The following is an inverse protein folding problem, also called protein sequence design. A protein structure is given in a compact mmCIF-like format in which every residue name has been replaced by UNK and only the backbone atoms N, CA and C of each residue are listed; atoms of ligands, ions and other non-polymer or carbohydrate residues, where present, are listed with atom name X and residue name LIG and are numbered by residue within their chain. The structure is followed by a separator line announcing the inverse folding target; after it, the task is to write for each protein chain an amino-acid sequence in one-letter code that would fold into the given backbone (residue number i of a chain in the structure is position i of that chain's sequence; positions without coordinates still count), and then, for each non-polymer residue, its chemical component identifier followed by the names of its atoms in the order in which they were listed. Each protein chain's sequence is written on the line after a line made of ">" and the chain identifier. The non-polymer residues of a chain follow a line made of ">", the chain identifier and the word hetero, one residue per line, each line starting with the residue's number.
data_IF_561979872741
#
_entry.id   IF_561979872741
#
_cell.length_a   1.000
_cell.length_b   1.000
_cell.length_c   1.000
_cell.angle_alpha   90.00
_cell.angle_beta   90.00
_cell.angle_gamma   90.00
#
_symmetry.space_group_name_H-M   'P 1'
#
loop_
_entity.id
_entity.type
_entity.pdbx_description
1 polymer ?
#
# COMPACT_ATOMS: atom_id res chain seq x y z
N UNK A 1 2.73 -13.80 -13.65
CA UNK A 1 3.01 -12.16 -13.51
C UNK A 1 2.12 -11.93 -12.53
N UNK A 2 2.52 -11.07 -10.92
CA UNK A 2 1.56 -10.84 -10.15
C UNK A 2 0.76 -9.52 -10.19
N UNK A 3 -0.90 -9.56 -10.35
CA UNK A 3 -1.06 -8.32 -11.03
C UNK A 3 -1.32 -6.94 -9.79
N UNK A 4 -1.11 -7.25 -8.99
CA UNK A 4 -0.47 -6.04 -8.01
C UNK A 4 1.05 -5.49 -8.02
N UNK A 5 2.02 -6.48 -8.80
CA UNK A 5 3.29 -6.20 -8.78
C UNK A 5 3.02 -5.31 -10.16
N UNK A 6 2.63 -5.66 -10.93
CA UNK A 6 2.40 -5.13 -12.59
C UNK A 6 1.72 -3.43 -12.60
N UNK A 7 0.79 -3.67 -11.69
CA UNK A 7 -0.02 -2.04 -10.93
C UNK A 7 0.91 -1.22 -10.61
N UNK A 8 1.59 -1.49 -9.89
CA UNK A 8 2.89 -1.06 -9.24
C UNK A 8 4.02 -0.46 -9.78
N UNK A 9 4.78 -1.59 -10.68
CA UNK A 9 5.55 -1.02 -11.52
C UNK A 9 4.64 -0.18 -12.55
N UNK A 10 3.80 -0.11 -12.99
CA UNK A 10 3.31 0.76 -13.91
C UNK A 10 3.32 1.99 -13.51
N UNK A 11 3.20 2.42 -12.14
CA UNK A 11 2.71 3.58 -11.41
C UNK A 11 4.58 4.04 -11.23
N UNK A 12 5.29 3.28 -10.75
CA UNK A 12 6.44 3.52 -9.83
C UNK A 12 7.18 3.38 -11.07
N UNK A 13 8.39 4.00 -10.66
CA UNK A 13 10.20 3.65 -11.27
C UNK A 13 10.29 2.17 -10.86
N UNK A 14 10.85 1.85 -11.88
CA UNK A 14 10.96 -0.36 -12.22
C UNK A 14 12.24 0.00 -11.46
N UNK A 15 13.52 1.02 -11.09
CA UNK A 15 14.41 1.37 -11.03
C UNK A 15 14.57 1.14 -9.02
N UNK A 16 13.31 1.98 -8.82
CA UNK A 16 13.25 2.18 -7.25
C UNK A 16 12.64 1.07 -6.97
N UNK A 17 11.45 0.22 -7.07
CA UNK A 17 11.20 -0.77 -6.31
C UNK A 17 12.58 -2.10 -6.76
N UNK A 18 13.53 -2.23 -7.40
CA UNK A 18 14.46 -3.23 -7.61
C UNK A 18 15.08 -2.61 -5.89
N UNK A 19 15.13 -1.46 -5.67
CA UNK A 19 16.08 -1.14 -4.46
C UNK A 19 15.63 -2.26 -3.49
N UNK A 20 14.10 -2.84 -3.48
CA UNK A 20 13.47 -4.03 -2.32
C UNK A 20 13.82 -4.90 -2.22
N UNK A 21 14.19 -6.11 -1.55
CA UNK A 21 14.34 -7.43 -1.73
C UNK A 21 12.68 -7.93 -2.14
N UNK A 22 11.86 -7.42 -0.88
CA UNK A 22 10.54 -7.72 -0.82
C UNK A 22 9.37 -6.90 -1.00
N UNK A 23 8.62 -6.86 -1.82
CA UNK A 23 7.29 -6.20 -1.39
C UNK A 23 6.12 -6.96 -1.26
N UNK A 24 5.32 -6.59 -0.28
CA UNK A 24 3.96 -7.09 -0.18
C UNK A 24 2.36 -6.17 0.18
N UNK A 25 1.52 -6.99 -0.68
CA UNK A 25 0.70 -6.78 -0.64
C UNK A 25 -0.20 -6.35 0.52
N UNK A 26 -0.60 -5.39 1.75
CA UNK A 26 -1.53 -5.25 2.85
C UNK A 26 -2.57 -5.39 2.62
N UNK A 27 -3.33 -5.03 1.33
CA UNK A 27 -4.59 -5.36 1.36
C UNK A 27 -5.40 -3.79 0.91
N UNK A 28 -6.40 -3.70 0.38
CA UNK A 28 -7.33 -2.55 0.01
C UNK A 28 -7.90 -1.75 1.51
N UNK A 29 -8.47 -0.30 1.29
CA UNK A 29 -9.08 -0.01 2.13
C UNK A 29 -10.17 1.13 1.36
N UNK A 30 -11.28 1.79 2.14
CA UNK A 30 -12.25 2.66 1.59
C UNK A 30 -10.94 4.07 1.70
N UNK A 31 -11.18 4.64 0.61
CA UNK A 31 -10.44 6.62 0.70
C UNK A 31 -10.80 7.14 1.59
N UNK A 32 -9.61 7.52 2.36
CA UNK A 32 -9.84 8.40 3.19
C UNK A 32 -8.82 9.66 3.65
N UNK A 33 -9.08 11.08 3.83
CA UNK A 33 -8.21 12.28 4.22
C UNK A 33 -6.56 11.88 4.38
N UNK A 34 -6.01 12.42 3.63
CA UNK A 34 -4.14 12.31 3.41
C UNK A 34 -3.84 12.10 4.97
N UNK A 35 -4.30 13.50 5.72
CA UNK A 35 -3.88 13.75 6.78
C UNK A 35 -4.40 12.88 7.78
N UNK A 36 -5.62 12.02 7.83
CA UNK A 36 -6.19 10.81 8.80
C UNK A 36 -5.09 10.03 8.74
N UNK A 37 -4.51 9.59 7.08
CA UNK A 37 -3.84 8.36 6.91
C UNK A 37 -1.99 8.72 7.27
N UNK A 38 -2.33 10.20 7.50
CA UNK A 38 -0.45 10.24 7.89
C UNK A 38 -0.49 10.12 9.66
N UNK A 39 -1.45 10.21 9.88
CA UNK A 39 -1.59 10.35 11.66
C UNK A 39 -1.85 9.01 12.04
N UNK A 40 -2.32 8.03 11.18
CA UNK A 40 -2.37 6.62 11.59
C UNK A 40 -1.58 6.01 11.06
N UNK A 41 0.07 6.55 10.13
CA UNK A 41 1.10 5.66 10.20
C UNK A 41 1.67 6.29 11.20
N UNK A 42 2.07 7.92 11.58
CA UNK A 42 2.39 8.19 12.23
C UNK A 42 2.65 7.41 14.11
N UNK A 43 1.64 7.22 14.42
CA UNK A 43 0.71 6.66 15.64
C UNK A 43 0.73 5.04 15.63
N UNK A 44 1.55 4.94 14.55
CA UNK A 44 1.67 2.94 14.88
C UNK A 44 0.39 2.39 14.41
N UNK A 45 -0.40 2.68 13.74
CA UNK A 45 -2.08 1.91 14.25
C UNK A 45 -2.12 1.75 12.53
N UNK A 46 -1.24 1.45 12.04
CA UNK A 46 -1.97 1.16 10.13
C UNK A 46 -2.32 -0.62 10.13
N UNK A 47 -1.96 -1.63 11.26
CA UNK A 47 -2.54 -2.63 10.70
C UNK A 47 -3.97 -2.50 11.29
N UNK A 48 -3.72 -2.01 12.36
CA UNK A 48 -5.66 -1.58 12.99
C UNK A 48 -6.44 -1.07 12.14
N UNK A 49 -6.41 -0.11 11.29
CA UNK A 49 -6.94 1.02 9.81
C UNK A 49 -6.64 -0.01 8.92
N UNK A 50 -6.05 -0.98 8.41
CA UNK A 50 -6.20 -2.10 7.23
C UNK A 50 -7.37 -3.22 7.82
N UNK A 51 -7.37 -3.46 8.85
CA UNK A 51 -8.69 -4.17 9.71
C UNK A 51 -9.66 -3.84 9.38
N UNK A 52 -9.77 -2.46 10.10
CA UNK A 52 -11.12 -1.93 10.32
C UNK A 52 -11.97 -1.19 8.74
N UNK A 53 -10.91 -0.49 8.08
CA UNK A 53 -11.15 -0.01 7.14
C UNK A 53 -11.64 -1.04 5.44
N UNK A 54 -11.90 -1.95 6.11
CA UNK A 54 -11.78 -2.85 4.82
C UNK A 54 -13.09 -2.37 3.58
N UNK A 55 -12.29 -2.65 2.40
CA UNK A 55 -13.08 -2.05 1.52
C UNK A 55 -14.45 -3.09 0.38
N UNK A 56 -15.43 -2.28 -0.13
CA UNK A 56 -15.61 -3.22 -0.73
C UNK A 56 -15.86 -3.10 -2.44
N UNK A 57 -15.10 -3.85 -3.13
CA UNK A 57 -15.16 -3.66 -4.69
C UNK A 57 -15.59 -3.04 -5.42
N UNK A 58 -16.69 -2.25 -4.86
CA UNK A 58 -18.18 -1.45 -5.35
C UNK A 58 -17.46 0.03 -5.88
N UNK A 59 -16.16 0.36 -4.51
CA UNK A 59 -15.93 1.92 -4.47
C UNK A 59 -14.36 2.04 -4.85
N UNK A 60 -13.84 3.43 -4.82
CA UNK A 60 -12.56 3.83 -5.19
C UNK A 60 -11.72 2.98 -3.71
N UNK A 61 -10.63 2.96 -3.96
CA UNK A 61 -9.81 2.15 -2.96
C UNK A 61 -8.37 2.76 -3.08
N UNK A 62 -7.49 2.86 -1.79
CA UNK A 62 -6.96 2.88 -1.65
C UNK A 62 -5.73 1.63 -1.21
N UNK A 63 -5.19 1.07 -2.25
CA UNK A 63 -3.82 0.10 -2.17
C UNK A 63 -2.64 0.09 -1.07
N UNK A 64 -2.61 -0.66 -0.12
CA UNK A 64 -1.47 -0.49 0.66
C UNK A 64 -0.29 -1.40 -0.20
N UNK A 65 0.95 -0.97 -0.21
CA UNK A 65 2.28 -1.59 -0.38
C UNK A 65 3.41 -1.52 0.35
N UNK A 66 3.55 -2.56 1.01
CA UNK A 66 5.34 -2.51 2.06
C UNK A 66 6.32 -2.80 1.52
N UNK A 67 7.05 -2.36 1.20
CA UNK A 67 8.36 -2.43 0.16
C UNK A 67 9.24 -2.23 1.39
N UNK A 68 10.51 -3.79 1.49
CA UNK A 68 11.62 -4.14 2.48
C UNK A 68 12.63 -4.13 1.82
N UNK A 69 13.69 -3.81 2.28
CA UNK A 69 15.24 -4.20 2.54
C UNK A 69 15.65 -4.23 3.71
N UNK A 70 17.06 -4.93 3.73
CA UNK A 70 17.47 -5.36 4.46
C UNK A 70 18.34 -3.73 5.46
N UNK A 71 17.73 -2.73 4.95
CA UNK A 71 18.03 -1.04 5.35
C UNK A 71 17.05 -0.37 6.25
N UNK A 72 15.34 -0.59 5.61
CA UNK A 72 14.45 0.21 5.46
C UNK A 72 12.97 -0.65 4.88
N UNK A 73 12.07 -0.19 5.65
CA UNK A 73 10.57 -0.46 5.27
C UNK A 73 10.09 0.74 5.14
N UNK A 74 9.57 0.71 3.51
CA UNK A 74 8.84 1.97 3.27
C UNK A 74 7.23 1.56 2.86
N UNK A 75 6.50 2.50 2.51
CA UNK A 75 4.88 2.13 2.70
C UNK A 75 4.50 2.97 1.49
N UNK A 76 4.37 2.41 0.22
CA UNK A 76 3.50 2.89 -0.91
C UNK A 76 1.58 2.51 -0.72
N UNK A 77 1.19 3.58 -1.23
CA UNK A 77 -0.12 3.62 -1.08
C UNK A 77 -0.77 4.05 -2.59
N UNK A 78 -1.70 3.31 -3.50
CA UNK A 78 -2.02 3.81 -4.54
C UNK A 78 -3.60 3.83 -4.61
N UNK A 79 -4.07 5.08 -4.83
CA UNK A 79 -5.30 5.40 -5.18
C UNK A 79 -6.00 4.96 -6.45
N UNK A 80 -6.93 3.75 -6.85
CA UNK A 80 -7.22 2.83 -7.35
C UNK A 80 -8.87 3.19 -7.89
N UNK A 81 -9.04 4.06 -8.67
CA UNK A 81 -10.70 4.48 -8.56
C UNK A 81 -11.42 3.30 -9.44
N UNK A 82 -12.46 3.11 -8.86
CA UNK A 82 -13.59 2.24 -9.10
C UNK A 82 -13.73 2.15 -10.58
N UNK A 83 -13.98 3.69 -11.21
CA UNK A 83 -14.37 3.88 -12.64
C UNK A 83 -13.12 3.76 -13.02
N UNK A 84 -13.14 2.60 -14.29
CA UNK A 84 -12.29 2.04 -15.10
C UNK A 84 -12.03 3.51 -16.30
N UNK A 85 -12.62 4.03 -16.09
CA UNK A 85 -12.25 5.64 -16.81
C UNK A 85 -11.07 6.79 -16.48
N UNK A 86 -10.79 6.51 -14.70
CA UNK A 86 -9.60 6.99 -14.16
C UNK A 86 -8.12 6.28 -14.14
N UNK A 87 -7.45 6.96 -14.20
CA UNK A 87 -5.81 6.96 -14.41
C UNK A 87 -5.67 6.09 -12.52
N UNK A 88 -5.24 5.09 -12.29
CA UNK A 88 -4.95 5.09 -10.89
C UNK A 88 -3.58 5.94 -10.56
N UNK A 89 -3.62 6.01 -9.85
CA UNK A 89 -2.56 7.50 -9.32
C UNK A 89 -1.64 6.55 -7.78
N UNK A 90 -0.29 7.05 -7.98
CA UNK A 90 0.22 7.03 -6.83
C UNK A 90 -0.42 7.98 -5.25
N UNK A 91 -1.00 8.00 -4.65
CA UNK A 91 -1.16 8.74 -3.21
C UNK A 91 0.08 8.92 -2.48
N UNK A 92 0.36 8.43 -1.91
CA UNK A 92 1.40 8.63 -0.95
C UNK A 92 2.95 7.59 -0.82
N UNK A 93 4.18 8.07 -0.68
CA UNK A 93 5.08 7.32 -0.29
C UNK A 93 5.57 7.92 1.43
N UNK A 94 5.63 7.14 1.71
CA UNK A 94 6.06 7.16 3.59
C UNK A 94 7.50 6.07 4.18
N UNK A 95 8.16 7.06 4.00
CA UNK A 95 9.39 5.86 4.20
C UNK A 95 9.66 5.86 5.63
N UNK A 96 10.24 4.67 5.93
CA UNK A 96 11.11 3.89 7.05
C UNK A 96 9.75 3.68 8.45
N UNK A 97 8.76 3.04 7.84
CA UNK A 97 7.64 2.97 8.98
C UNK A 97 8.04 1.66 9.93
N UNK A 98 7.70 2.38 11.43
CA UNK A 98 8.71 1.52 12.40
C UNK A 98 6.80 0.48 12.83
N UNK A 99 6.82 -0.45 12.35
CA UNK A 99 5.23 -0.68 12.31
C UNK A 99 5.22 -2.20 12.36
N UNK A 100 5.21 -3.33 13.44
CA UNK A 100 4.73 -4.78 12.82
C UNK A 100 3.53 -5.36 12.02
N UNK A 101 3.96 -5.26 10.71
CA UNK A 101 2.78 -5.50 10.16
C UNK A 101 2.57 -7.29 9.62
N UNK A 102 3.56 -8.18 10.31
CA UNK A 102 3.37 -9.90 9.92
C UNK A 102 2.83 -10.45 10.58
N UNK A 103 1.39 -9.89 11.11
CA UNK A 103 0.12 -10.75 11.94
C UNK A 103 -1.24 -9.99 10.94
N UNK A 104 -1.13 -9.42 9.63
CA UNK A 104 -2.21 -8.90 8.96
C UNK A 104 -2.28 -10.48 8.37
N UNK A 105 -3.90 -10.33 8.07
CA UNK A 105 -4.87 -11.78 7.62
C UNK A 105 -4.12 -12.39 6.63
N UNK A 106 -4.46 -10.76 5.80
CA UNK A 106 -4.13 -11.11 4.24
C UNK A 106 -2.97 -10.31 3.51
N UNK A 107 -2.07 -10.45 4.32
CA UNK A 107 -0.49 -9.61 3.63
C UNK A 107 -0.08 -11.10 2.52
N UNK A 108 -0.13 -10.78 0.95
CA UNK A 108 0.96 -11.51 0.50
C UNK A 108 1.60 -11.21 -0.42
N UNK A 109 2.70 -11.85 -0.23
CA UNK A 109 4.08 -11.76 -1.17
C UNK A 109 3.86 -11.46 -2.38
N UNK A 110 4.42 -10.23 -3.19
CA UNK A 110 3.98 -9.60 -4.46
C UNK A 110 5.54 -9.91 -5.32
N UNK A 111 6.43 -9.73 -4.73
CA UNK A 111 7.82 -9.82 -5.34
C UNK A 111 8.76 -11.07 -4.10
#
# INVERSE_FOLDING_TARGET
>A
MNAWLDSLESLTDKNFLKKFEEIYYLGSTKPVDENSLKNTISDGKLKEFLIKNEADGNEDLLDFFLLVNEETQDLIVIYSPFDLLDDERIYLNYEKIEEDLSSLPDIDVVK
#
